data_IF_461032896363
#
_entry.id   IF_461032896363
#
_cell.length_a   1.000
_cell.length_b   1.000
_cell.length_c   1.000
_cell.angle_alpha   90.00
_cell.angle_beta   90.00
_cell.angle_gamma   90.00
#
_symmetry.space_group_name_H-M   'P 1'
#
loop_
_entity.id
_entity.type
_entity.pdbx_description
1 polymer ?
#
# COMPACT_ATOMS: atom_id res chain seq x y z
N UNK A 1 -12.15 29.07 -20.24
CA UNK A 1 -11.66 28.21 -19.59
C UNK A 1 -11.68 28.36 -17.82
N UNK A 2 -12.65 28.18 -16.55
CA UNK A 2 -12.13 28.82 -15.57
C UNK A 2 -11.05 27.99 -14.95
N UNK A 3 -9.79 28.97 -14.40
CA UNK A 3 -8.73 28.48 -14.44
C UNK A 3 -8.80 27.36 -12.99
N UNK A 4 -8.96 26.17 -12.92
CA UNK A 4 -8.22 25.40 -12.09
C UNK A 4 -7.52 25.64 -11.69
N UNK A 5 -7.54 26.52 -9.97
CA UNK A 5 -6.14 27.35 -9.63
C UNK A 5 -5.31 25.80 -8.75
N UNK A 6 -5.90 24.94 -8.58
CA UNK A 6 -5.56 23.17 -8.43
C UNK A 6 -4.92 22.32 -9.21
N UNK A 7 -4.00 21.31 -9.60
CA UNK A 7 -4.14 20.74 -9.76
C UNK A 7 -4.81 18.97 -10.06
N UNK A 8 -4.98 19.19 -8.93
CA UNK A 8 -5.92 17.79 -8.26
C UNK A 8 -7.84 18.31 -8.95
N UNK A 9 -8.13 19.32 -8.92
CA UNK A 9 -9.58 19.89 -9.60
C UNK A 9 -9.33 19.72 -11.01
N UNK A 10 -8.32 20.07 -12.03
CA UNK A 10 -8.11 19.22 -13.37
C UNK A 10 -7.93 18.00 -13.15
N UNK A 11 -7.64 17.06 -12.12
CA UNK A 11 -7.57 15.96 -11.85
C UNK A 11 -9.10 15.36 -12.59
N UNK A 12 -9.94 15.92 -11.39
CA UNK A 12 -11.60 15.75 -11.02
C UNK A 12 -12.15 15.96 -12.23
N UNK A 13 -12.36 17.16 -12.49
CA UNK A 13 -12.99 17.62 -13.94
C UNK A 13 -12.70 16.38 -14.80
N UNK A 14 -11.47 15.63 -15.29
CA UNK A 14 -11.11 14.65 -16.05
C UNK A 14 -12.01 13.64 -15.35
N UNK A 15 -11.98 13.14 -14.21
CA UNK A 15 -11.92 12.20 -14.23
C UNK A 15 -13.13 12.42 -12.53
N UNK A 16 -14.42 12.45 -12.52
CA UNK A 16 -15.48 12.59 -11.72
C UNK A 16 -15.23 11.86 -10.29
N UNK A 17 -15.64 12.47 -9.07
CA UNK A 17 -15.29 11.68 -7.92
C UNK A 17 -16.42 10.39 -8.04
N UNK A 18 -17.37 10.67 -9.07
CA UNK A 18 -18.58 8.87 -9.41
C UNK A 18 -17.78 8.10 -9.52
N UNK A 19 -16.65 8.01 -10.78
CA UNK A 19 -15.94 7.35 -11.53
C UNK A 19 -15.69 6.47 -10.36
N UNK A 20 -14.68 7.13 -9.59
CA UNK A 20 -14.13 6.21 -8.47
C UNK A 20 -14.80 5.26 -7.75
N UNK A 21 -15.43 5.93 -7.49
CA UNK A 21 -16.90 4.74 -6.55
C UNK A 21 -17.23 3.57 -7.41
N UNK A 22 -17.83 4.03 -8.86
CA UNK A 22 -18.16 2.66 -9.39
C UNK A 22 -16.93 1.92 -9.74
N UNK A 23 -15.76 2.41 -10.08
CA UNK A 23 -14.28 2.02 -10.40
C UNK A 23 -14.30 0.69 -9.07
N UNK A 24 -14.48 0.97 -7.60
CA UNK A 24 -14.17 0.49 -6.44
C UNK A 24 -15.66 -0.18 -6.16
N UNK A 25 -16.50 -0.09 -6.80
CA UNK A 25 -17.71 -1.01 -6.65
C UNK A 25 -17.12 -2.55 -7.74
N UNK A 26 -16.73 -2.06 -8.97
CA UNK A 26 -16.74 -3.25 -9.73
C UNK A 26 -15.30 -3.92 -9.85
N UNK A 27 -14.41 -3.37 -8.78
CA UNK A 27 -13.14 -3.99 -8.46
C UNK A 27 -13.66 -4.73 -7.18
N UNK A 28 -14.50 -4.98 -6.40
CA UNK A 28 -14.71 -5.55 -5.33
C UNK A 28 -15.60 -6.52 -6.22
N UNK A 29 -16.76 -6.52 -6.72
CA UNK A 29 -17.60 -7.17 -6.95
C UNK A 29 -16.95 -8.91 -8.28
N UNK A 30 -15.71 -7.81 -9.02
CA UNK A 30 -14.41 -8.37 -9.76
C UNK A 30 -14.12 -9.67 -8.94
N UNK A 31 -13.37 -9.09 -7.12
CA UNK A 31 -12.94 -9.37 -5.83
C UNK A 31 -13.74 -10.94 -6.02
N UNK A 32 -14.64 -11.13 -5.66
CA UNK A 32 -15.74 -11.42 -5.02
C UNK A 32 -15.80 -13.21 -6.30
N UNK A 33 -16.24 -12.82 -7.32
CA UNK A 33 -16.53 -13.27 -8.46
C UNK A 33 -15.24 -14.31 -8.83
N UNK A 34 -14.18 -14.06 -8.39
CA UNK A 34 -12.76 -14.80 -8.87
C UNK A 34 -12.17 -15.44 -7.33
N UNK A 35 -12.86 -15.57 -6.35
CA UNK A 35 -12.31 -15.09 -4.84
C UNK A 35 -12.16 -17.07 -4.61
N UNK A 36 -13.09 -18.00 -5.36
CA UNK A 36 -13.03 -19.11 -5.61
C UNK A 36 -11.42 -19.37 -5.73
N UNK A 37 -11.42 -19.15 -7.46
CA UNK A 37 -9.73 -19.32 -7.94
C UNK A 37 -8.47 -19.20 -7.11
N UNK A 38 -9.18 -17.98 -6.50
CA UNK A 38 -7.74 -17.55 -5.62
C UNK A 38 -7.37 -17.81 -4.70
N UNK A 39 -8.53 -18.49 -3.76
CA UNK A 39 -8.30 -19.33 -2.53
C UNK A 39 -7.63 -20.95 -3.70
N UNK A 40 -7.79 -21.20 -4.21
CA UNK A 40 -7.20 -22.72 -4.68
C UNK A 40 -5.67 -22.33 -5.40
N UNK A 41 -5.77 -21.44 -6.32
CA UNK A 41 -4.15 -21.34 -6.39
C UNK A 41 -3.25 -20.64 -4.99
N UNK A 42 -3.89 -20.15 -4.10
CA UNK A 42 -3.44 -20.11 -2.82
C UNK A 42 -3.13 -21.45 -1.77
N UNK A 43 -4.03 -22.29 -1.54
CA UNK A 43 -3.98 -23.27 -1.27
C UNK A 43 -3.03 -24.24 -1.81
N UNK A 44 -2.95 -24.45 -3.68
CA UNK A 44 -1.69 -24.87 -4.25
C UNK A 44 -0.42 -24.71 -3.77
N UNK A 45 -0.10 -23.24 -4.18
CA UNK A 45 0.96 -22.64 -3.42
C UNK A 45 1.42 -22.70 -1.63
N UNK A 46 0.45 -22.73 -1.29
CA UNK A 46 0.97 -23.29 0.46
C UNK A 46 1.42 -25.22 0.43
N UNK A 47 0.52 -25.87 -0.05
CA UNK A 47 0.51 -27.37 -0.71
C UNK A 47 1.74 -27.58 -1.49
N UNK A 48 2.75 -26.75 -2.10
CA UNK A 48 3.86 -26.62 -2.71
C UNK A 48 4.99 -26.51 -2.04
N UNK A 49 4.75 -25.35 -0.63
CA UNK A 49 6.09 -25.01 -0.05
C UNK A 49 5.75 -26.06 1.11
N UNK A 50 4.68 -27.66 1.53
CA UNK A 50 5.15 -28.45 2.35
C UNK A 50 4.33 -27.82 3.48
N UNK A 51 3.69 -27.10 3.43
CA UNK A 51 2.07 -26.87 4.72
C UNK A 51 1.02 -27.32 4.78
N UNK A 52 1.26 -28.28 5.98
CA UNK A 52 -0.29 -28.50 6.18
C UNK A 52 -1.32 -27.69 6.68
N UNK A 53 -2.24 -27.02 5.62
CA UNK A 53 -3.09 -26.37 5.88
C UNK A 53 -4.21 -26.96 5.02
N UNK A 54 -5.01 -26.49 5.41
CA UNK A 54 -6.82 -26.70 4.79
C UNK A 54 -7.03 -25.63 3.87
N UNK A 55 -8.35 -26.12 2.92
CA UNK A 55 -8.34 -24.62 1.81
C UNK A 55 -9.35 -23.59 2.52
N UNK A 56 -10.09 -24.62 3.65
CA UNK A 56 -10.98 -23.58 4.18
C UNK A 56 -10.46 -22.55 5.15
N UNK A 57 -9.13 -23.20 5.98
CA UNK A 57 -8.05 -22.11 6.50
C UNK A 57 -7.66 -21.18 5.73
N UNK A 58 -7.08 -21.15 4.26
CA UNK A 58 -6.79 -20.43 3.91
C UNK A 58 -7.96 -19.30 3.15
N UNK A 59 -9.50 -19.86 2.98
CA UNK A 59 -10.23 -18.80 2.59
C UNK A 59 -10.49 -18.11 4.14
N UNK A 60 -10.81 -18.68 5.06
CA UNK A 60 -10.63 -17.46 6.17
C UNK A 60 -9.94 -16.88 6.24
N UNK A 61 -8.60 -17.38 6.00
CA UNK A 61 -7.68 -16.04 6.42
C UNK A 61 -8.00 -14.90 5.75
N UNK A 62 -7.90 -15.27 4.22
CA UNK A 62 -8.53 -14.22 3.00
C UNK A 62 -9.40 -13.52 3.15
N UNK A 63 -10.29 -13.90 3.95
CA UNK A 63 -11.85 -13.54 4.24
C UNK A 63 -11.29 -12.22 5.52
N UNK A 64 -10.86 -12.63 6.18
CA UNK A 64 -10.11 -12.24 7.53
C UNK A 64 -8.92 -10.59 7.16
N UNK A 65 -8.48 -10.37 5.97
CA UNK A 65 -7.72 -9.81 5.36
C UNK A 65 -8.15 -9.06 4.21
N UNK A 66 -9.28 -9.51 3.86
CA UNK A 66 -9.67 -8.78 2.44
C UNK A 66 -10.63 -7.27 3.31
N UNK A 67 -10.20 -6.47 2.54
CA UNK A 67 -10.96 -5.10 3.06
C UNK A 67 -11.54 -4.29 1.81
N UNK A 68 -12.82 -4.10 1.68
CA UNK A 68 -13.49 -3.51 0.54
C UNK A 68 -12.77 -2.44 0.02
N UNK A 69 -12.18 -2.37 -1.30
CA UNK A 69 -11.55 -1.59 -1.97
C UNK A 69 -12.74 -0.17 -1.99
N UNK A 70 -12.38 1.12 -1.45
CA UNK A 70 -12.90 2.56 -1.54
C UNK A 70 -12.79 3.68 -2.72
N UNK A 71 -13.35 4.46 -3.06
CA UNK A 71 -12.76 4.94 -4.44
C UNK A 71 -11.63 6.05 -4.10
N UNK A 72 -11.35 6.53 -2.74
CA UNK A 72 -10.10 7.41 -2.40
C UNK A 72 -9.04 6.17 -2.53
N UNK A 73 -9.37 5.13 -2.31
CA UNK A 73 -7.95 3.85 -2.28
C UNK A 73 -7.89 3.96 -4.06
N UNK A 74 -8.32 4.17 -4.89
CA UNK A 74 -7.74 3.73 -6.09
C UNK A 74 -7.63 5.15 -6.48
N UNK A 75 -7.75 6.60 -5.65
CA UNK A 75 -7.47 7.69 -6.62
C UNK A 75 -5.94 7.74 -6.06
N UNK A 76 -5.72 7.05 -4.34
CA UNK A 76 -4.30 7.07 -3.68
C UNK A 76 -3.29 6.54 -5.12
N UNK A 77 -3.38 4.98 -5.40
CA UNK A 77 -2.98 3.98 -6.32
C UNK A 77 -2.31 4.75 -7.73
N UNK A 78 -3.22 5.64 -8.34
CA UNK A 78 -3.45 6.27 -9.51
C UNK A 78 -2.29 7.52 -9.35
N UNK A 79 -2.51 8.29 -7.95
CA UNK A 79 -1.31 9.29 -7.60
C UNK A 79 -0.15 8.32 -7.76
N UNK A 80 0.25 7.44 -6.73
CA UNK A 80 1.40 6.51 -6.75
C UNK A 80 1.96 6.18 -8.23
N UNK A 81 0.98 5.62 -9.26
CA UNK A 81 1.47 5.52 -10.48
C UNK A 81 1.44 6.63 -11.03
N UNK A 82 1.38 7.55 -11.26
CA UNK A 82 1.76 8.78 -11.25
C UNK A 82 2.68 9.16 -11.18
N UNK A 83 3.09 9.81 -10.16
CA UNK A 83 4.08 9.43 -9.34
C UNK A 83 5.34 8.81 -9.69
N UNK A 84 5.02 7.87 -10.08
CA UNK A 84 6.30 6.84 -10.61
C UNK A 84 6.35 6.90 -12.30
N UNK A 85 5.76 7.35 -12.80
CA UNK A 85 5.52 7.40 -14.26
C UNK A 85 6.25 9.35 -14.43
N UNK A 86 6.01 10.27 -13.70
CA UNK A 86 6.81 11.52 -13.79
C UNK A 86 7.95 11.59 -13.12
N UNK A 87 8.40 10.63 -11.78
CA UNK A 87 9.36 10.59 -11.66
C UNK A 87 9.85 9.14 -11.77
N UNK A 88 10.01 8.51 -13.12
CA UNK A 88 10.43 7.66 -13.08
C UNK A 88 12.17 7.34 -12.11
N UNK A 89 12.06 6.54 -11.41
CA UNK A 89 13.19 6.46 -10.68
C UNK A 89 14.34 6.35 -11.84
N UNK A 90 15.52 7.54 -11.66
CA UNK A 90 16.05 7.28 -13.06
C UNK A 90 17.15 6.46 -12.60
N UNK A 91 17.59 5.92 -13.86
CA UNK A 91 18.69 5.17 -13.35
C UNK A 91 20.13 5.62 -13.30
N UNK A 92 20.12 5.84 -11.91
CA UNK A 92 21.01 6.47 -11.27
C UNK A 92 20.81 5.29 -9.71
N UNK A 93 21.44 4.21 -9.93
CA UNK A 93 22.18 3.62 -8.65
C UNK A 93 22.91 4.16 -7.52
N UNK A 94 23.51 5.55 -7.58
CA UNK A 94 24.20 6.40 -6.79
C UNK A 94 23.04 6.46 -5.48
N UNK A 95 22.04 7.47 -5.27
CA UNK A 95 21.16 7.66 -4.21
C UNK A 95 20.66 6.83 -3.70
N UNK A 96 20.50 5.42 -4.61
CA UNK A 96 20.32 4.46 -3.09
C UNK A 96 21.54 3.91 -2.07
N UNK A 97 22.30 3.97 -2.65
CA UNK A 97 23.97 4.20 -2.06
C UNK A 97 24.12 4.95 -0.96
N UNK A 98 23.12 6.13 -0.45
CA UNK A 98 23.12 7.00 0.52
C UNK A 98 21.67 6.78 1.65
N UNK A 99 21.22 5.19 1.07
CA UNK A 99 20.63 5.05 2.43
C UNK A 99 21.09 3.20 2.40
N UNK A 100 21.73 3.50 3.44
CA UNK A 100 22.66 2.55 4.32
C UNK A 100 22.11 1.73 4.04
N UNK A 101 22.41 0.10 4.01
CA UNK A 101 21.59 -1.42 3.65
C UNK A 101 20.66 -1.46 5.33
N UNK A 102 21.02 -0.94 6.14
CA UNK A 102 20.83 -1.17 7.40
C UNK A 102 19.20 -0.36 7.65
N UNK A 103 18.75 0.61 6.71
CA UNK A 103 17.75 1.44 6.42
C UNK A 103 16.40 0.38 5.50
N UNK A 104 17.01 -0.31 4.84
CA UNK A 104 15.92 -1.15 4.23
C UNK A 104 15.82 -2.42 5.11
N UNK A 105 16.59 -2.59 5.71
CA UNK A 105 16.32 -3.58 6.85
C UNK A 105 15.40 -3.22 7.86
N UNK A 106 15.21 -2.41 8.19
CA UNK A 106 13.76 -1.85 9.37
C UNK A 106 12.56 -1.93 8.68
N UNK A 107 12.26 -1.51 7.48
CA UNK A 107 11.26 -1.49 6.86
C UNK A 107 11.00 -3.09 6.14
N UNK A 108 11.95 -3.49 6.14
CA UNK A 108 11.33 -5.13 5.71
C UNK A 108 11.21 -6.02 6.71
N UNK A 109 11.71 -5.58 8.36
CA UNK A 109 11.56 -6.50 9.54
C UNK A 109 9.98 -6.08 10.13
N UNK A 110 9.90 -4.38 9.62
CA UNK A 110 8.77 -3.92 10.20
C UNK A 110 7.25 -4.27 9.55
N UNK A 111 7.44 -5.02 8.59
CA UNK A 111 6.18 -5.72 7.78
C UNK A 111 5.77 -7.12 8.19
N UNK A 112 7.37 -7.54 7.89
CA UNK A 112 7.38 -9.32 8.08
C UNK A 112 7.51 -10.24 9.80
N UNK A 113 7.35 -9.28 10.29
CA UNK A 113 7.57 -10.16 12.50
C UNK A 113 6.02 -10.08 13.22
N UNK A 114 5.21 -10.12 12.13
CA UNK A 114 4.24 -10.48 12.92
C UNK A 114 2.88 -11.77 12.37
N UNK A 115 3.44 -12.26 11.73
CA UNK A 115 3.16 -13.98 11.85
C UNK A 115 3.77 -14.77 12.49
N UNK A 116 3.39 -15.35 13.55
CA UNK A 116 3.50 -16.81 14.10
C UNK A 116 2.93 -16.33 15.09
N UNK A 117 1.60 -17.60 15.44
CA UNK A 117 1.32 -17.75 16.69
C UNK A 117 2.39 -18.98 17.26
N UNK A 118 2.69 -18.58 18.51
CA UNK A 118 2.67 -18.99 19.73
C UNK A 118 3.57 -18.64 20.86
N UNK A 119 3.11 -18.37 22.05
CA UNK A 119 3.59 -18.43 23.26
C UNK A 119 4.49 -16.78 23.47
N UNK A 120 3.85 -16.50 24.15
CA UNK A 120 4.51 -15.52 25.43
C UNK A 120 5.47 -14.74 25.55
N UNK A 121 5.26 -13.46 26.41
CA UNK A 121 5.97 -12.59 26.40
C UNK A 121 6.56 -11.88 25.60
N UNK A 122 6.46 -9.99 25.80
CA UNK A 122 7.24 -9.74 25.54
C UNK A 122 7.15 -9.24 23.99
N UNK A 123 6.24 -8.08 23.63
CA UNK A 123 6.17 -6.96 22.58
C UNK A 123 5.88 -5.63 23.33
N UNK A 124 6.41 -5.10 23.81
CA UNK A 124 6.46 -3.50 24.41
C UNK A 124 6.76 -2.55 23.07
N UNK A 125 6.78 -2.72 21.72
CA UNK A 125 7.37 -1.87 21.28
C UNK A 125 6.42 -1.13 20.06
N UNK A 126 5.05 -1.53 19.75
CA UNK A 126 4.12 -1.27 18.67
C UNK A 126 3.44 0.54 19.38
N UNK A 127 4.46 1.49 19.45
CA UNK A 127 4.04 2.51 19.73
C UNK A 127 4.56 3.31 18.49
N UNK A 128 3.56 3.83 18.01
CA UNK A 128 4.16 4.62 16.29
C UNK A 128 4.30 5.69 16.64
N UNK A 129 5.19 6.70 16.54
CA UNK A 129 5.99 7.78 16.57
C UNK A 129 4.98 8.80 15.41
N UNK A 130 4.06 9.84 16.04
CA UNK A 130 3.50 10.76 15.00
C UNK A 130 5.02 11.51 14.03
N UNK A 131 5.16 11.28 13.20
CA UNK A 131 6.33 12.00 12.50
C UNK A 131 5.36 13.96 11.64
N UNK A 132 5.29 14.56 12.87
CA UNK A 132 5.41 15.78 12.87
C UNK A 132 7.08 16.35 11.71
N UNK A 133 6.62 16.92 11.09
CA UNK A 133 7.58 17.24 10.17
C UNK A 133 8.01 18.71 10.92
N UNK A 134 9.29 19.43 10.53
CA UNK A 134 9.83 20.75 11.09
C UNK A 134 9.52 21.18 9.58
N UNK A 135 8.61 22.18 9.29
CA UNK A 135 9.03 22.98 8.11
C UNK A 135 9.13 24.60 8.92
N UNK A 136 10.15 24.82 8.21
CA UNK A 136 10.98 26.37 8.03
C UNK A 136 11.99 26.59 8.96
N UNK A 137 13.68 26.67 8.62
CA UNK A 137 14.16 27.51 8.92
C UNK A 137 15.16 27.70 7.53
N UNK A 138 14.88 28.49 6.87
CA UNK A 138 15.85 29.36 5.70
C UNK A 138 15.07 30.36 5.01
N UNK A 139 14.70 31.17 6.16
CA UNK A 139 14.58 32.54 5.72
C UNK A 139 15.07 33.44 6.71
N UNK A 140 16.48 34.18 6.62
CA UNK A 140 16.72 34.95 7.38
C UNK A 140 18.55 35.34 6.93
N UNK A 141 18.96 35.79 6.29
CA UNK A 141 19.85 36.45 5.94
C UNK A 141 19.97 37.00 4.71
N UNK A 142 19.53 38.45 4.42
CA UNK A 142 19.04 39.48 3.87
C UNK A 142 18.76 40.81 4.65
N UNK A 143 20.02 41.50 5.76
CA UNK A 143 19.91 42.93 6.70
C UNK A 143 21.55 43.21 6.78
#
# INVERSE_FOLDING_TARGET
MEKTDSPLDLLFFFMPRSLWSKIAKESNRYYDQHLNERIDRMYRKQREKGKEVTREEVMDKEAKQHKPIKGHETVRVIGLLMARMLYPHSADSRIIGLLHPSALSLLVHSVATCRRGDLAESCRTCTFPTMLMPTQRLIERGK
#
